data_IF_709643534702
#
_entry.id   IF_709643534702
#
_cell.length_a   1.000
_cell.length_b   1.000
_cell.length_c   1.000
_cell.angle_alpha   90.00
_cell.angle_beta   90.00
_cell.angle_gamma   90.00
#
_symmetry.space_group_name_H-M   'P 1'
#
loop_
_entity.id
_entity.type
_entity.pdbx_description
1 polymer ?
#
# COMPACT_ATOMS: atom_id res chain seq x y z
N UNK A 1 13.45 21.87 18.07
CA UNK A 1 12.37 21.32 18.19
C UNK A 1 11.12 21.93 17.64
N UNK A 2 10.54 21.50 16.22
CA UNK A 2 9.17 21.74 15.38
C UNK A 2 9.28 20.42 14.52
N UNK A 3 9.25 19.37 15.10
CA UNK A 3 8.30 18.60 14.17
C UNK A 3 6.78 18.87 13.59
N UNK A 4 7.31 19.43 12.07
CA UNK A 4 6.10 19.40 11.80
C UNK A 4 4.52 18.87 11.64
N UNK A 5 4.29 19.14 11.46
CA UNK A 5 3.30 18.16 11.77
C UNK A 5 2.31 17.50 10.59
N UNK A 6 2.64 18.02 9.55
CA UNK A 6 2.76 17.79 8.00
C UNK A 6 4.05 15.90 7.86
N UNK A 7 5.13 16.03 8.38
CA UNK A 7 6.06 15.05 8.35
C UNK A 7 5.73 13.94 9.26
N UNK A 8 4.66 14.09 10.30
CA UNK A 8 4.29 13.17 11.10
C UNK A 8 3.19 12.45 10.42
N UNK A 9 2.65 12.92 9.84
CA UNK A 9 1.49 12.52 9.33
C UNK A 9 1.83 11.33 7.85
N UNK A 10 2.89 12.75 7.23
CA UNK A 10 3.17 11.27 6.14
C UNK A 10 3.85 10.24 6.67
N UNK A 11 4.76 10.35 7.89
CA UNK A 11 5.39 9.04 8.36
C UNK A 11 4.35 8.24 8.93
N UNK A 12 3.39 8.69 9.42
CA UNK A 12 2.31 7.72 9.39
C UNK A 12 1.39 6.63 8.75
N UNK A 13 0.84 7.59 7.38
CA UNK A 13 0.56 6.80 5.79
C UNK A 13 1.25 6.00 5.72
N UNK A 14 3.09 6.16 5.95
CA UNK A 14 3.94 5.19 5.38
C UNK A 14 4.08 3.53 6.19
N UNK A 15 3.57 3.93 7.39
CA UNK A 15 3.65 3.00 8.26
C UNK A 15 3.12 1.81 8.17
N UNK A 16 1.68 2.79 8.16
CA UNK A 16 0.33 1.62 7.47
C UNK A 16 0.21 0.85 5.93
N UNK A 17 0.92 1.23 5.38
CA UNK A 17 1.68 0.49 3.85
C UNK A 17 1.52 -0.80 4.13
N UNK A 18 2.74 -1.46 5.04
CA UNK A 18 2.78 -2.81 5.22
C UNK A 18 1.30 -3.58 5.48
N UNK A 19 0.64 -2.80 6.49
CA UNK A 19 -0.43 -3.33 7.14
C UNK A 19 -1.65 -3.42 5.83
N UNK A 20 -1.82 -2.35 4.56
CA UNK A 20 -2.16 -2.85 4.33
C UNK A 20 -2.36 -3.85 2.88
N UNK A 21 -0.75 -3.90 2.37
CA UNK A 21 -0.03 -4.80 1.53
C UNK A 21 -0.18 -6.33 2.13
N UNK A 22 -0.53 -6.38 3.16
CA UNK A 22 -0.94 -7.86 3.95
C UNK A 22 -2.23 -8.25 3.62
N UNK A 23 -2.83 -7.29 4.62
CA UNK A 23 -4.72 -7.66 4.03
C UNK A 23 -4.60 -7.93 2.70
N UNK A 24 -4.48 -6.73 1.81
CA UNK A 24 -4.05 -6.79 0.16
C UNK A 24 -3.95 -8.69 -0.33
N UNK A 25 -2.56 -9.03 -0.10
CA UNK A 25 -2.22 -10.32 -0.17
C UNK A 25 -3.00 -11.22 0.31
N UNK A 26 -3.51 -11.24 1.75
CA UNK A 26 -4.70 -12.08 1.73
C UNK A 26 -5.59 -11.97 0.95
N UNK A 27 -6.60 -11.01 0.77
CA UNK A 27 -7.59 -11.02 -0.32
C UNK A 27 -7.25 -11.50 -1.17
N UNK A 28 -6.25 -11.13 -2.26
CA UNK A 28 -5.77 -12.52 -2.99
C UNK A 28 -5.53 -14.12 -2.60
N UNK A 29 -5.46 -14.27 -1.87
CA UNK A 29 -4.88 -15.65 -1.10
C UNK A 29 -7.01 -16.29 -1.19
N UNK A 30 -7.76 -15.76 -0.45
CA UNK A 30 -9.19 -15.80 -0.18
C UNK A 30 -9.54 -15.76 -1.28
N UNK A 31 -9.65 -15.00 -2.26
CA UNK A 31 -10.52 -14.86 -3.57
C UNK A 31 -9.66 -16.34 -4.71
N UNK A 32 -8.42 -16.63 -4.44
CA UNK A 32 -7.63 -17.88 -5.25
C UNK A 32 -7.56 -16.84 -6.60
N UNK A 33 -7.91 -15.63 -6.88
CA UNK A 33 -7.67 -14.74 -7.99
C UNK A 33 -6.61 -14.08 -7.88
N UNK A 34 -5.11 -14.05 -9.36
CA UNK A 34 -4.20 -13.58 -9.31
C UNK A 34 -4.70 -11.58 -9.92
N UNK A 35 -5.44 -11.17 -9.93
CA UNK A 35 -6.12 -10.17 -10.69
C UNK A 35 -7.76 -10.01 -10.29
N UNK A 36 -7.52 -8.82 -9.30
CA UNK A 36 -9.03 -8.18 -8.86
C UNK A 36 -9.24 -7.03 -9.49
N UNK A 37 -10.41 -6.59 -9.33
CA UNK A 37 -10.67 -4.94 -9.99
C UNK A 37 -10.42 -4.34 -8.91
N UNK A 38 -9.65 -2.76 -8.93
CA UNK A 38 -9.47 -1.79 -8.19
C UNK A 38 -10.32 -1.48 -7.19
N UNK A 39 -11.65 -1.31 -7.93
CA UNK A 39 -13.30 -1.37 -6.97
C UNK A 39 -13.56 -1.99 -6.11
N UNK A 40 -14.02 -3.54 -6.43
CA UNK A 40 -13.50 -4.64 -5.31
C UNK A 40 -12.17 -4.71 -4.55
N UNK A 41 -11.12 -4.96 -4.60
CA UNK A 41 -10.07 -4.38 -3.71
C UNK A 41 -10.19 -3.24 -2.59
N UNK A 42 -10.74 -2.01 -2.92
CA UNK A 42 -10.72 -1.25 -2.19
C UNK A 42 -12.13 -1.35 -1.08
N UNK A 43 -13.03 -2.09 -1.98
CA UNK A 43 -14.59 -1.96 -1.00
C UNK A 43 -14.23 -3.31 0.09
N UNK A 44 -13.30 -4.29 -0.44
CA UNK A 44 -12.95 -5.41 1.05
C UNK A 44 -11.94 -4.98 1.59
N UNK A 45 -10.91 -3.99 1.19
CA UNK A 45 -9.93 -3.20 1.93
C UNK A 45 -10.43 -2.41 3.06
N UNK A 46 -11.65 -1.57 2.55
CA UNK A 46 -12.44 -0.63 4.02
C UNK A 46 -13.05 -1.63 4.46
N UNK A 47 -13.55 -2.97 4.29
CA UNK A 47 -14.16 -3.61 5.10
C UNK A 47 -13.29 -4.55 6.30
N UNK A 48 -12.07 -4.70 5.47
CA UNK A 48 -10.97 -5.76 6.22
C UNK A 48 -9.94 -5.17 7.18
N UNK A 49 -10.09 -3.63 6.98
CA UNK A 49 -9.28 -2.52 7.49
C UNK A 49 -9.92 -1.82 8.73
N UNK A 50 -9.66 -2.05 9.93
CA UNK A 50 -10.71 -1.76 11.34
C UNK A 50 -10.81 0.28 11.02
N UNK A 51 -9.94 0.68 10.53
CA UNK A 51 -9.79 2.12 10.59
C UNK A 51 -11.19 2.64 9.40
N UNK A 52 -11.87 3.39 9.86
CA UNK A 52 -13.02 4.27 8.64
C UNK A 52 -11.88 4.63 7.61
N UNK A 53 -11.64 4.68 6.89
CA UNK A 53 -10.67 5.16 5.74
C UNK A 53 -11.55 5.02 4.70
N UNK A 54 -11.75 6.44 4.27
CA UNK A 54 -12.37 6.38 2.54
C UNK A 54 -11.99 5.78 1.44
N UNK A 55 -13.19 5.46 0.90
CA UNK A 55 -12.88 4.90 -0.81
C UNK A 55 -11.63 5.56 -1.42
N UNK A 56 -11.20 7.17 -0.90
CA UNK A 56 -10.03 7.62 -1.84
C UNK A 56 -8.78 7.35 -1.29
N UNK A 57 -8.59 7.14 -0.03
CA UNK A 57 -7.31 7.30 0.76
C UNK A 57 -7.21 5.87 0.86
N UNK A 58 -8.14 4.88 0.46
CA UNK A 58 -7.60 3.38 0.24
C UNK A 58 -7.05 3.43 -1.17
N UNK A 59 -7.34 4.14 -1.94
CA UNK A 59 -6.83 4.30 -3.74
C UNK A 59 -5.79 4.41 -3.61
N UNK A 60 -5.65 5.88 -2.90
CA UNK A 60 -4.33 6.31 -2.64
C UNK A 60 -3.04 5.79 -2.46
N UNK A 61 -3.11 5.08 -1.15
CA UNK A 61 -2.61 3.58 -0.42
C UNK A 61 -2.08 2.59 -1.50
N UNK A 62 -3.00 2.10 -2.52
CA UNK A 62 -2.85 1.34 -3.71
C UNK A 62 -1.56 1.97 -4.58
N UNK A 63 -2.63 3.10 -4.64
CA UNK A 63 -1.62 3.72 -6.14
C UNK A 63 0.16 3.97 -5.18
N UNK A 64 0.30 4.43 -4.08
CA UNK A 64 1.34 4.34 -3.31
C UNK A 64 1.91 2.64 -3.54
N UNK A 65 1.16 2.01 -2.93
CA UNK A 65 2.12 0.51 -3.35
C UNK A 65 2.37 0.18 -4.67
N UNK A 66 1.50 0.43 -5.91
CA UNK A 66 1.85 0.23 -6.68
C UNK A 66 3.33 0.94 -7.41
N UNK A 67 3.42 2.25 -6.82
CA UNK A 67 4.83 3.25 -7.57
C UNK A 67 5.93 2.23 -6.50
N UNK A 68 5.61 1.81 -4.88
CA UNK A 68 6.95 1.85 -4.23
C UNK A 68 7.56 -0.02 -4.65
N UNK A 69 6.43 -0.69 -5.59
CA UNK A 69 6.41 -2.17 -5.61
C UNK A 69 6.07 -2.63 -7.15
N UNK A 70 6.46 -1.85 -8.39
CA UNK A 70 5.80 -2.36 -9.57
C UNK A 70 6.07 -3.84 -10.49
N UNK A 71 7.08 -4.25 -9.29
CA UNK A 71 7.02 -5.72 -9.48
C UNK A 71 6.16 -6.79 -8.56
N UNK A 72 5.68 -6.32 -7.64
CA UNK A 72 4.56 -6.97 -6.40
C UNK A 72 3.22 -6.92 -7.23
N UNK A 73 2.45 -5.47 -7.28
CA UNK A 73 1.34 -4.91 -7.79
C UNK A 73 1.62 -4.51 -9.35
N UNK A 74 0.74 -4.90 -10.00
CA UNK A 74 0.87 -4.05 -11.49
C UNK A 74 -0.39 -3.74 -11.55
N UNK A 75 -0.67 -2.63 -12.29
CA UNK A 75 -2.37 -2.24 -12.52
C UNK A 75 -2.27 -2.31 -14.04
N UNK A 76 -3.41 -2.72 -14.39
CA UNK A 76 -4.06 -2.79 -15.93
C UNK A 76 -5.27 -1.99 -15.90
N UNK A 77 -5.05 -1.20 -16.87
CA UNK A 77 -6.26 -0.53 -17.40
C UNK A 77 -7.15 -1.15 -18.32
N UNK A 78 -8.35 -1.78 -18.51
CA UNK A 78 -8.77 -2.39 -19.83
C UNK A 78 -10.34 -1.49 -19.73
N UNK A 79 -10.70 -1.31 -21.16
CA UNK A 79 -12.03 -0.76 -21.27
C UNK A 79 -12.33 0.05 -20.06
N UNK A 80 -11.82 0.83 -19.30
CA UNK A 80 -12.23 1.87 -18.13
C UNK A 80 -12.75 1.66 -17.04
N UNK A 81 -11.36 0.39 -16.64
CA UNK A 81 -11.58 -0.32 -15.81
C UNK A 81 -10.49 -1.05 -15.12
N UNK A 82 -9.75 -0.55 -14.05
CA UNK A 82 -8.57 -0.61 -13.63
C UNK A 82 -8.18 -2.38 -12.71
N UNK A 83 -7.95 -3.05 -12.99
CA UNK A 83 -7.54 -4.55 -12.87
C UNK A 83 -6.03 -4.15 -11.62
N UNK A 84 -6.02 -4.79 -10.79
CA UNK A 84 -4.83 -5.19 -10.04
C UNK A 84 -4.44 -6.27 -10.15
N UNK A 85 -2.87 -6.86 -10.69
CA UNK A 85 -2.88 -8.25 -10.57
C UNK A 85 -1.68 -7.66 -9.44
N UNK A 86 -1.57 -9.10 -8.72
CA UNK A 86 -1.18 -8.87 -7.55
C UNK A 86 0.26 -10.49 -7.80
N UNK A 87 1.30 -9.82 -7.71
CA UNK A 87 2.48 -10.91 -8.38
C UNK A 87 2.64 -12.28 -7.48
N UNK A 88 2.37 -13.87 -7.52
CA UNK A 88 2.05 -14.24 -6.99
C UNK A 88 3.50 -14.97 -6.18
N UNK A 89 4.40 -14.55 -6.99
CA UNK A 89 5.89 -14.88 -6.48
C UNK A 89 6.46 -14.10 -5.71
N UNK A 90 5.92 -12.67 -5.19
CA UNK A 90 6.35 -11.80 -4.21
C UNK A 90 6.67 -12.31 -2.91
N UNK A 91 8.07 -12.51 -2.61
CA UNK A 91 7.89 -12.60 -1.13
C UNK A 91 7.86 -11.87 -0.21
N UNK A 92 6.59 -12.00 0.78
CA UNK A 92 5.60 -10.84 1.71
C UNK A 92 6.88 -9.91 2.79
N UNK A 93 8.11 -10.96 2.83
CA UNK A 93 8.81 -10.49 3.77
C UNK A 93 9.47 -9.36 3.16
N UNK A 94 10.01 -9.46 1.75
CA UNK A 94 10.55 -8.66 0.95
C UNK A 94 9.75 -6.71 0.93
N UNK A 95 8.41 -7.07 0.47
CA UNK A 95 7.51 -6.14 0.55
C UNK A 95 7.58 -5.20 1.66
N UNK A 96 7.59 -6.33 2.80
CA UNK A 96 7.44 -5.57 3.93
C UNK A 96 8.55 -5.01 4.44
N UNK A 97 9.73 -5.57 4.74
CA UNK A 97 10.86 -4.77 4.64
C UNK A 97 11.60 -3.57 3.79
N UNK A 98 10.91 -3.74 2.47
CA UNK A 98 10.89 -2.47 1.63
C UNK A 98 10.39 -1.06 2.16
N UNK A 99 9.13 -1.74 2.54
CA UNK A 99 7.91 -0.60 3.13
C UNK A 99 8.09 -0.26 4.35
N UNK A 100 8.51 -0.97 5.03
CA UNK A 100 9.65 -0.16 6.38
C UNK A 100 10.97 0.29 6.57
N UNK A 101 11.48 -0.36 5.44
CA UNK A 101 12.31 0.70 5.37
C UNK A 101 12.45 1.71 4.28
N UNK A 102 11.69 2.29 3.66
CA UNK A 102 10.81 3.17 3.11
C UNK A 102 10.08 4.44 4.51
N UNK A 103 9.45 3.79 5.15
CA UNK A 103 8.72 4.51 6.65
C UNK A 103 10.13 5.02 7.14
N UNK A 104 11.23 4.41 7.15
CA UNK A 104 12.17 4.46 7.96
C UNK A 104 13.00 5.79 7.44
N UNK A 105 13.13 5.34 6.32
CA UNK A 105 14.24 6.24 5.35
C UNK A 105 13.42 8.01 5.40
N UNK A 106 11.97 7.94 5.43
CA UNK A 106 11.18 9.11 5.54
C UNK A 106 11.43 9.66 6.46
N UNK A 107 11.71 8.62 7.92
CA UNK A 107 11.62 9.43 9.22
C UNK A 107 13.57 9.44 9.57
N UNK A 108 14.43 9.05 8.73
CA UNK A 108 15.68 9.21 8.93
C UNK A 108 16.28 10.59 7.93
N UNK A 109 15.82 10.47 7.11
CA UNK A 109 16.07 11.77 6.06
C UNK A 109 16.19 12.98 6.93
N UNK A 110 15.02 13.59 7.85
CA UNK A 110 15.29 14.52 8.97
C UNK A 110 16.41 14.51 9.83
N UNK A 111 17.70 13.49 9.89
CA UNK A 111 18.86 13.69 10.68
C UNK A 111 19.96 14.32 10.16
N UNK A 112 20.15 14.19 8.45
CA UNK A 112 21.21 14.69 7.58
C UNK A 112 20.98 15.92 7.20
N UNK A 113 20.19 16.83 8.00
CA UNK A 113 20.27 18.20 7.38
C UNK A 113 20.99 19.08 8.40
N UNK A 114 21.75 18.97 9.05
CA UNK A 114 23.06 19.74 10.00
C UNK A 114 24.14 19.70 9.21
#
# INVERSE_FOLDING_TARGET
MTRSPAQDKEALQYSRLPEIARILRNLFIVEKKGVLLMDFVIEKLGHSYRENLTSFELKEHVHLLLRLLPGWLVLHNIRNTNYLKLSKNGDMSKVTNKLESLAAKKNNLTLLST
#
